data_IF_974620465336
#
_entry.id   IF_974620465336
#
_cell.length_a   1.000
_cell.length_b   1.000
_cell.length_c   1.000
_cell.angle_alpha   90.00
_cell.angle_beta   90.00
_cell.angle_gamma   90.00
#
_symmetry.space_group_name_H-M   'P 1'
#
loop_
_entity.id
_entity.type
_entity.pdbx_description
1 polymer ?
#
# COMPACT_ATOMS: atom_id res chain seq x y z
N UNK A 1 1.89 -13.24 11.07
CA UNK A 1 0.37 -13.52 10.76
C UNK A 1 -0.33 -12.92 11.08
N UNK A 2 -1.35 -12.66 10.78
CA UNK A 2 -2.76 -11.90 11.56
C UNK A 2 -3.93 -13.03 11.49
N UNK A 3 -4.47 -13.80 12.03
CA UNK A 3 -5.74 -14.06 11.87
C UNK A 3 -7.34 -13.35 11.70
N UNK A 4 -7.85 -13.38 11.22
CA UNK A 4 -9.33 -13.24 11.04
C UNK A 4 -9.57 -11.28 10.73
N UNK A 5 -8.27 -11.44 9.32
CA UNK A 5 -8.30 -10.09 9.07
C UNK A 5 -9.63 -9.78 8.46
N UNK A 6 -10.21 -10.51 7.68
CA UNK A 6 -11.14 -10.16 6.68
C UNK A 6 -11.71 -11.18 6.71
N UNK A 7 -13.15 -11.26 6.06
CA UNK A 7 -14.13 -12.59 6.03
C UNK A 7 -13.67 -13.43 5.03
N UNK A 8 -13.92 -14.19 4.34
CA UNK A 8 -13.53 -15.02 2.94
C UNK A 8 -14.58 -14.19 1.54
N UNK A 9 -15.59 -14.17 2.09
CA UNK A 9 -16.75 -13.34 1.15
C UNK A 9 -16.25 -12.01 0.87
N UNK A 10 -15.97 -11.22 1.78
CA UNK A 10 -14.84 -9.66 1.61
C UNK A 10 -13.81 -9.94 0.40
N UNK A 11 -12.82 -10.90 0.23
CA UNK A 11 -11.78 -11.54 -0.48
C UNK A 11 -12.60 -11.62 -1.63
N UNK A 12 -13.49 -12.96 -1.62
CA UNK A 12 -14.28 -13.28 -2.72
C UNK A 12 -14.47 -11.78 -3.78
N UNK A 13 -15.42 -11.05 -2.82
CA UNK A 13 -15.95 -9.77 -3.40
C UNK A 13 -14.82 -8.67 -4.23
N UNK A 14 -13.77 -8.72 -4.02
CA UNK A 14 -12.50 -7.83 -4.17
C UNK A 14 -11.94 -8.75 -5.40
N UNK A 15 -11.90 -9.92 -5.20
CA UNK A 15 -11.72 -10.61 -6.33
C UNK A 15 -11.90 -10.27 -7.78
N UNK A 16 -13.73 -10.23 -7.77
CA UNK A 16 -14.47 -10.06 -8.52
C UNK A 16 -14.28 -8.70 -8.99
N UNK A 17 -14.68 -7.10 -8.12
CA UNK A 17 -13.93 -6.63 -8.85
C UNK A 17 -12.92 -5.99 -9.02
N UNK A 18 -11.98 -6.98 -9.21
CA UNK A 18 -10.14 -6.42 -9.75
C UNK A 18 -10.50 -7.75 -10.82
N UNK A 19 -11.01 -8.58 -11.12
CA UNK A 19 -10.82 -9.92 -12.08
C UNK A 19 -10.98 -9.13 -13.05
N UNK A 20 -11.89 -7.81 -14.22
CA UNK A 20 -12.19 -7.61 -14.88
C UNK A 20 -10.47 -6.83 -15.52
N UNK A 21 -10.25 -5.94 -14.71
CA UNK A 21 -8.64 -5.06 -14.74
C UNK A 21 -7.30 -6.37 -15.05
N UNK A 22 -7.66 -7.08 -14.07
CA UNK A 22 -6.41 -8.29 -14.32
C UNK A 22 -6.88 -9.41 -15.70
N UNK A 23 -7.61 -9.60 -15.92
CA UNK A 23 -8.14 -10.25 -17.49
C UNK A 23 -7.91 -9.66 -18.92
N UNK A 24 -7.78 -7.99 -18.60
CA UNK A 24 -7.27 -7.05 -19.75
C UNK A 24 -5.80 -6.41 -19.42
N UNK A 25 -4.95 -7.10 -18.58
CA UNK A 25 -4.19 -6.97 -18.92
C UNK A 25 -2.70 -7.61 -19.37
N UNK A 26 -1.78 -6.89 -19.57
CA UNK A 26 -0.89 -7.50 -20.43
C UNK A 26 0.54 -8.14 -20.05
N UNK A 27 1.35 -8.95 -20.24
CA UNK A 27 2.25 -9.69 -20.01
C UNK A 27 3.46 -8.75 -19.77
N UNK A 28 4.34 -8.57 -18.72
CA UNK A 28 5.13 -7.93 -18.35
C UNK A 28 6.45 -8.20 -18.92
N UNK A 29 7.15 -7.18 -20.05
CA UNK A 29 8.11 -7.40 -20.56
C UNK A 29 9.46 -6.58 -19.75
N UNK A 30 10.10 -7.49 -18.82
CA UNK A 30 11.13 -6.47 -18.22
C UNK A 30 11.77 -7.75 -16.79
N UNK A 31 12.40 -7.52 -15.92
CA UNK A 31 12.56 -8.09 -14.39
C UNK A 31 11.65 -8.18 -13.68
N UNK A 32 11.06 -6.89 -13.43
CA UNK A 32 10.13 -7.00 -12.25
C UNK A 32 9.17 -8.11 -11.80
N UNK A 33 8.21 -8.11 -12.96
CA UNK A 33 6.82 -9.00 -12.58
C UNK A 33 7.56 -10.41 -13.88
N UNK A 34 7.21 -11.66 -13.57
CA UNK A 34 7.27 -12.71 -14.56
C UNK A 34 5.60 -12.12 -15.94
N UNK A 35 6.14 -12.78 -17.03
CA UNK A 35 5.20 -12.17 -18.13
C UNK A 35 3.71 -12.93 -18.04
N UNK A 36 3.80 -13.92 -17.37
CA UNK A 36 2.71 -15.38 -16.75
C UNK A 36 2.02 -14.19 -15.88
N UNK A 37 2.27 -13.07 -14.76
CA UNK A 37 1.77 -12.95 -13.81
C UNK A 37 0.85 -11.33 -14.71
N UNK A 38 -0.20 -11.61 -13.81
CA UNK A 38 -1.18 -10.43 -14.12
C UNK A 38 -1.33 -9.11 -12.87
N UNK A 39 -1.72 -7.85 -13.24
CA UNK A 39 -1.60 -6.81 -12.24
C UNK A 39 -3.36 -5.98 -12.46
N UNK A 40 -3.54 -5.68 -11.34
CA UNK A 40 -4.57 -4.77 -11.16
C UNK A 40 -3.86 -3.75 -10.38
N UNK A 41 -3.38 -2.47 -10.96
CA UNK A 41 -3.04 -1.08 -10.06
C UNK A 41 -4.35 -0.83 -9.63
N UNK A 42 -3.72 -0.16 -8.52
CA UNK A 42 -5.02 1.09 -7.94
C UNK A 42 -5.84 0.59 -7.43
N UNK A 43 -5.77 -1.18 -6.76
CA UNK A 43 -6.71 -1.60 -5.69
C UNK A 43 -7.66 -0.60 -5.11
N UNK A 44 -7.44 0.52 -4.05
CA UNK A 44 -8.26 0.98 -3.78
C UNK A 44 -8.98 2.09 -4.73
N UNK A 45 -8.46 2.20 -5.72
CA UNK A 45 -9.45 3.32 -6.34
C UNK A 45 -10.37 2.17 -7.75
N UNK A 46 -9.66 0.81 -8.10
CA UNK A 46 -10.56 0.13 -8.68
C UNK A 46 -11.55 -0.83 -7.87
N UNK A 47 -11.38 -1.07 -6.20
CA UNK A 47 -12.60 -1.92 -5.79
C UNK A 47 -13.09 -0.95 -4.19
N UNK A 48 -14.15 -0.96 -4.60
CA UNK A 48 -15.51 -0.47 -3.54
C UNK A 48 -15.13 -1.07 -2.31
N UNK A 49 -14.60 -2.39 -2.55
CA UNK A 49 -14.78 -3.33 -1.47
C UNK A 49 -13.14 -2.65 -0.61
N UNK A 50 -12.61 -2.90 -1.06
CA UNK A 50 -11.11 -3.07 -0.67
C UNK A 50 -11.23 -1.31 0.24
N UNK A 51 -11.42 -0.31 -0.60
CA UNK A 51 -10.98 0.91 -0.14
C UNK A 51 -12.01 1.09 1.37
N UNK A 52 -12.99 0.45 1.72
CA UNK A 52 -14.36 0.54 2.74
C UNK A 52 -13.92 -0.53 3.77
N UNK A 53 -13.59 -1.10 3.47
CA UNK A 53 -13.12 -2.64 4.65
C UNK A 53 -11.56 -3.02 4.76
N UNK A 54 -10.92 -2.67 3.81
CA UNK A 54 -9.28 -3.24 4.32
C UNK A 54 -8.55 -2.24 4.39
N UNK A 55 -8.77 -0.49 3.54
CA UNK A 55 -7.86 0.40 3.38
C UNK A 55 -8.11 1.40 4.81
N UNK A 56 -8.98 1.55 5.75
CA UNK A 56 -9.87 1.92 6.58
C UNK A 56 -9.66 1.20 7.78
N UNK A 57 -9.46 -0.30 7.47
CA UNK A 57 -9.36 -0.70 8.78
C UNK A 57 -8.77 -0.49 9.89
N UNK A 58 -9.30 -0.21 11.59
CA UNK A 58 -9.01 -0.02 12.26
C UNK A 58 -7.61 -0.69 12.67
N UNK A 59 -6.67 -1.95 12.45
CA UNK A 59 -5.74 -2.76 12.57
C UNK A 59 -4.76 -2.34 11.78
N UNK A 60 -5.20 -1.96 10.37
CA UNK A 60 -4.52 -1.49 9.81
C UNK A 60 -4.01 0.30 10.07
N UNK A 61 -5.08 0.90 10.80
CA UNK A 61 -4.56 2.23 11.26
C UNK A 61 -3.40 2.24 12.57
N UNK A 62 -3.72 1.07 13.14
CA UNK A 62 -2.93 0.90 14.61
C UNK A 62 -1.57 0.27 14.20
N UNK A 63 -1.35 -0.25 13.13
CA UNK A 63 -0.11 -0.80 13.04
C UNK A 63 0.79 0.11 12.19
N UNK A 64 0.01 1.23 11.18
CA UNK A 64 0.76 2.64 10.70
C UNK A 64 1.27 3.69 12.36
N UNK A 65 0.62 3.10 12.65
CA UNK A 65 1.22 4.43 13.97
C UNK A 65 1.91 3.60 14.83
N UNK A 66 2.35 2.31 14.91
CA UNK A 66 3.29 2.14 15.39
C UNK A 66 4.52 1.73 14.43
N UNK A 67 4.31 1.15 13.34
CA UNK A 67 5.68 1.38 12.71
C UNK A 67 6.06 2.04 11.67
N UNK A 68 5.32 3.11 11.13
CA UNK A 68 5.73 4.33 10.16
C UNK A 68 5.33 5.67 10.94
N UNK A 69 4.22 6.08 11.14
CA UNK A 69 4.05 7.46 11.78
C UNK A 69 4.74 7.99 12.27
N UNK A 70 5.19 8.93 11.99
CA UNK A 70 6.57 10.00 12.47
C UNK A 70 6.18 11.14 13.32
N UNK A 71 6.60 11.06 14.24
CA UNK A 71 6.31 12.41 15.28
C UNK A 71 7.71 13.35 15.16
N UNK A 72 7.81 14.81 14.59
CA UNK A 72 8.59 15.75 14.57
C UNK A 72 8.57 16.65 15.03
N UNK A 73 9.81 17.64 15.62
CA UNK A 73 9.81 19.28 16.10
C UNK A 73 10.08 20.05 15.07
N UNK A 74 9.62 21.22 14.73
CA UNK A 74 10.47 22.19 14.78
C UNK A 74 9.85 23.66 15.12
N UNK A 75 10.72 24.67 14.70
CA UNK A 75 10.58 26.00 15.67
C UNK A 75 10.21 26.83 14.46
N UNK A 76 9.06 27.47 15.03
CA UNK A 76 8.55 29.80 14.16
C UNK A 76 8.94 30.12 15.58
N UNK A 77 10.21 30.83 14.74
CA UNK A 77 10.65 31.83 15.79
C UNK A 77 10.84 30.98 17.08
N UNK A 78 10.46 31.51 18.40
CA UNK A 78 10.54 30.97 19.63
C UNK A 78 9.63 29.74 19.77
N UNK A 79 8.23 29.50 19.21
CA UNK A 79 7.53 28.73 18.94
C UNK A 79 8.19 27.47 18.76
N UNK A 80 7.81 26.61 19.50
CA UNK A 80 7.94 25.02 19.28
C UNK A 80 6.50 24.44 18.85
N UNK A 81 6.55 23.98 17.01
CA UNK A 81 5.43 23.28 16.64
C UNK A 81 5.59 21.50 16.93
N UNK A 82 5.04 20.94 16.89
CA UNK A 82 4.60 19.68 17.39
C UNK A 82 4.06 18.46 15.97
N UNK A 83 4.61 17.64 15.15
CA UNK A 83 4.34 17.40 14.08
C UNK A 83 3.82 15.91 13.77
N UNK A 84 2.68 15.27 13.93
CA UNK A 84 2.45 14.05 13.10
C UNK A 84 2.08 13.33 11.49
N UNK A 85 3.49 13.29 10.78
CA UNK A 85 3.30 12.83 9.85
C UNK A 85 2.38 11.13 10.06
N UNK A 86 1.56 10.98 9.94
CA UNK A 86 0.48 9.77 9.62
C UNK A 86 1.07 9.20 8.21
N UNK A 87 0.77 7.56 8.43
CA UNK A 87 1.05 7.05 6.97
C UNK A 87 -0.09 7.49 6.22
N UNK A 88 0.62 7.17 4.75
CA UNK A 88 0.00 7.22 3.46
C UNK A 88 -0.18 5.58 2.64
N UNK A 89 -1.01 5.49 1.84
CA UNK A 89 -0.93 3.97 1.38
C UNK A 89 0.01 4.81 -0.03
N UNK A 90 1.35 3.68 -0.03
CA UNK A 90 2.52 4.12 -1.28
C UNK A 90 1.80 3.66 -1.96
N UNK A 91 1.05 2.23 -2.25
CA UNK A 91 0.81 1.52 -3.66
C UNK A 91 -0.34 0.21 -3.17
N UNK A 92 -1.28 0.18 -3.94
CA UNK A 92 -2.44 -0.87 -3.35
C UNK A 92 -2.78 -1.29 -4.99
N UNK A 93 -2.46 -2.94 -5.00
CA UNK A 93 -2.06 -3.53 -6.43
C UNK A 93 -2.26 -4.80 -6.05
N UNK A 94 -3.40 -5.52 -7.38
CA UNK A 94 -3.72 -7.10 -6.90
C UNK A 94 -2.81 -7.83 -8.24
N UNK A 95 -2.27 -9.36 -7.70
CA UNK A 95 -1.23 -9.87 -8.58
C UNK A 95 -2.24 -10.97 -8.71
N UNK A 96 -2.68 -11.55 -9.92
CA UNK A 96 -3.44 -12.70 -10.24
C UNK A 96 -2.25 -13.76 -10.91
N UNK A 97 -1.46 -14.78 -10.39
CA UNK A 97 -0.59 -15.27 -10.38
C UNK A 97 -1.16 -17.23 -11.71
N UNK A 98 -0.50 -17.52 -12.46
CA UNK A 98 -0.83 -18.05 -13.65
C UNK A 98 -0.61 -19.52 -13.23
N UNK A 99 -1.64 -20.48 -12.86
CA UNK A 99 -1.82 -21.55 -12.64
C UNK A 99 -0.13 -22.64 -13.29
N UNK A 100 0.71 -23.15 -12.38
CA UNK A 100 2.48 -23.66 -13.04
C UNK A 100 3.09 -22.58 -13.18
N UNK A 101 2.61 -21.72 -12.54
CA UNK A 101 4.21 -20.43 -12.79
C UNK A 101 5.29 -20.72 -11.43
N UNK A 102 5.95 -21.07 -11.97
CA UNK A 102 7.07 -21.55 -11.29
C UNK A 102 7.86 -20.19 -10.16
N UNK A 103 8.26 -20.58 -9.35
CA UNK A 103 8.96 -19.28 -8.16
C UNK A 103 10.48 -19.31 -9.15
N UNK A 104 10.08 -17.71 -9.46
CA UNK A 104 11.12 -17.45 -9.87
C UNK A 104 12.19 -16.55 -8.69
N UNK A 105 13.55 -16.52 -8.87
CA UNK A 105 13.66 -16.01 -7.67
C UNK A 105 14.09 -14.21 -8.00
N UNK A 106 13.13 -13.81 -8.27
CA UNK A 106 12.61 -12.22 -8.70
C UNK A 106 12.14 -11.91 -6.86
N UNK A 107 13.10 -11.81 -5.89
CA UNK A 107 13.36 -11.64 -4.58
C UNK A 107 13.31 -10.12 -4.49
N UNK A 108 12.42 -9.41 -3.72
CA UNK A 108 12.38 -7.65 -3.32
C UNK A 108 12.54 -7.31 -2.07
N UNK A 109 13.82 -6.10 -2.01
CA UNK A 109 13.34 -5.48 -1.04
C UNK A 109 12.81 -3.83 -1.43
N UNK A 110 11.98 -3.95 -0.58
CA UNK A 110 11.45 -2.96 -1.00
C UNK A 110 10.95 -1.40 -0.02
N UNK A 111 11.93 -0.53 -1.05
CA UNK A 111 12.62 0.77 -0.51
C UNK A 111 12.14 1.71 1.42
N UNK A 112 10.57 0.91 1.11
CA UNK A 112 9.98 2.16 1.97
C UNK A 112 8.52 1.69 2.85
N UNK A 113 8.64 1.24 3.55
CA UNK A 113 7.55 1.06 4.64
C UNK A 113 6.97 -0.27 4.58
N UNK A 114 5.82 -0.59 5.46
CA UNK A 114 5.08 -1.43 5.92
C UNK A 114 4.37 -2.35 4.83
N UNK A 115 4.27 -3.51 4.09
CA UNK A 115 3.22 -4.42 3.67
C UNK A 115 2.23 -4.93 4.23
N UNK A 116 0.82 -4.37 4.40
CA UNK A 116 -0.05 -5.60 4.13
C UNK A 116 -0.45 -5.97 3.00
N UNK A 117 -0.70 -7.41 2.26
CA UNK A 117 -1.42 -8.07 2.64
C UNK A 117 -1.24 -9.24 1.49
N UNK A 118 -1.29 -10.53 2.22
CA UNK A 118 -1.55 -11.35 1.32
C UNK A 118 -2.68 -12.01 1.75
N UNK A 119 -3.92 -12.63 1.06
CA UNK A 119 -4.96 -13.05 1.37
C UNK A 119 -5.16 -14.58 1.02
N UNK A 120 -3.94 -15.08 0.29
CA UNK A 120 -4.27 -16.61 -0.29
C UNK A 120 -2.66 -17.37 -0.42
N UNK A 121 -2.73 -18.42 0.22
CA UNK A 121 -1.64 -19.67 0.40
C UNK A 121 -0.35 -19.09 -0.21
N UNK A 122 0.77 -19.15 0.42
CA UNK A 122 2.24 -19.08 0.20
C UNK A 122 2.87 -18.02 -0.66
N UNK A 123 3.42 -16.93 0.28
CA UNK A 123 4.30 -16.51 0.05
C UNK A 123 5.99 -16.73 0.69
N UNK A 124 6.87 -16.52 -0.41
CA UNK A 124 8.45 -17.00 0.51
C UNK A 124 9.42 -16.01 0.96
N UNK A 125 9.66 -16.21 2.04
CA UNK A 125 10.44 -15.44 2.71
C UNK A 125 11.99 -16.21 3.18
N UNK A 126 13.20 -15.68 2.31
CA UNK A 126 14.20 -15.99 2.21
C UNK A 126 15.25 -16.21 3.36
N UNK A 127 14.43 -15.10 4.48
CA UNK A 127 15.43 -15.18 5.70
C UNK A 127 14.25 -14.29 6.71
N UNK A 128 14.31 -15.04 7.55
CA UNK A 128 13.41 -14.13 9.37
C UNK A 128 14.82 -13.23 9.40
N UNK A 129 14.77 -11.90 9.71
CA UNK A 129 15.44 -10.76 10.14
C UNK A 129 16.30 -9.84 9.23
N UNK A 130 15.97 -10.28 7.78
CA UNK A 130 16.32 -9.84 6.60
C UNK A 130 16.38 -8.27 6.55
N UNK A 131 15.34 -7.69 7.48
CA UNK A 131 15.15 -6.38 7.50
C UNK A 131 16.69 -5.43 8.26
N UNK A 132 17.18 -6.21 8.70
CA UNK A 132 18.40 -5.70 9.40
C UNK A 132 19.88 -5.57 8.77
N UNK A 133 20.06 -6.41 7.34
CA UNK A 133 20.87 -6.92 6.35
C UNK A 133 20.90 -5.15 6.14
N UNK A 134 22.48 -5.12 5.45
CA UNK A 134 22.19 -4.32 4.54
C UNK A 134 21.57 -3.81 3.12
N UNK A 135 22.06 -2.82 2.38
CA UNK A 135 21.35 -2.63 1.08
C UNK A 135 22.29 -3.41 -0.05
N UNK A 136 23.10 -3.78 0.74
CA UNK A 136 24.25 -4.77 -0.18
C UNK A 136 24.35 -5.93 -0.26
N UNK A 137 23.47 -6.21 0.84
CA UNK A 137 23.42 -8.22 1.31
C UNK A 137 22.32 -8.61 0.27
N UNK A 138 22.36 -9.16 -1.18
CA UNK A 138 21.43 -10.32 -1.30
C UNK A 138 21.73 -11.67 -0.79
N UNK A 139 20.08 -11.99 -0.63
CA UNK A 139 20.16 -13.27 -0.50
C UNK A 139 20.85 -14.63 -1.68
N UNK A 140 21.30 -15.58 -0.43
CA UNK A 140 22.61 -16.50 -1.57
C UNK A 140 21.98 -18.12 -1.66
N UNK A 141 21.56 -18.85 -3.18
CA UNK A 141 21.51 -20.32 -2.95
C UNK A 141 21.68 -20.90 -1.91
N UNK A 142 20.88 -21.71 -1.22
CA UNK A 142 20.99 -22.28 0.25
C UNK A 142 20.40 -21.65 1.38
N UNK A 143 20.20 -20.44 1.40
CA UNK A 143 20.37 -19.31 2.58
C UNK A 143 18.43 -20.14 2.93
N UNK A 144 18.11 -20.02 3.93
CA UNK A 144 17.12 -20.46 4.75
C UNK A 144 15.61 -19.88 4.43
N UNK A 145 15.04 -20.25 4.05
CA UNK A 145 13.96 -19.98 3.53
C UNK A 145 12.68 -20.14 4.50
N UNK A 146 11.92 -19.39 4.65
CA UNK A 146 10.42 -19.61 5.07
C UNK A 146 9.16 -19.57 4.44
N UNK A 147 8.03 -19.97 4.01
CA UNK A 147 6.80 -19.79 3.78
C UNK A 147 6.06 -19.03 4.75
N UNK A 148 5.74 -17.96 4.13
CA UNK A 148 4.19 -17.28 4.88
C UNK A 148 3.05 -18.43 4.35
N UNK A 149 2.45 -19.49 5.06
CA UNK A 149 1.31 -20.04 4.56
C UNK A 149 0.49 -19.41 5.95
N UNK A 150 -0.71 -19.08 5.14
CA UNK A 150 -1.98 -18.64 5.46
C UNK A 150 -3.40 -18.65 5.07
N UNK A 151 -4.12 -19.05 5.70
CA UNK A 151 -5.77 -19.00 4.46
C UNK A 151 -6.34 -18.00 4.24
N UNK A 152 -7.38 -18.01 3.69
CA UNK A 152 -8.28 -17.17 2.96
C UNK A 152 -8.48 -16.43 3.85
N UNK A 153 -8.43 -14.71 4.04
CA UNK A 153 -9.05 -13.83 5.28
C UNK A 153 -7.92 -13.51 6.29
N UNK A 154 -6.87 -14.37 6.36
CA UNK A 154 -5.66 -14.29 7.41
C UNK A 154 -4.93 -13.32 6.16
N UNK A 155 -4.11 -12.14 6.98
CA UNK A 155 -2.72 -11.46 6.79
C UNK A 155 -1.90 -11.51 7.22
N UNK A 156 -0.55 -11.68 6.17
CA UNK A 156 0.65 -11.37 6.44
C UNK A 156 1.07 -9.84 6.52
N UNK A 157 2.12 -9.41 7.40
CA UNK A 157 2.53 -8.01 7.94
C UNK A 157 3.99 -8.15 7.34
N UNK A 158 4.32 -7.25 6.93
CA UNK A 158 5.89 -7.23 6.89
C UNK A 158 6.55 -6.03 6.86
N UNK A 159 7.84 -5.47 7.14
CA UNK A 159 8.90 -4.61 7.12
C UNK A 159 9.06 -4.19 5.86
N UNK A 160 9.29 -3.20 5.15
CA UNK A 160 10.11 -3.15 3.76
C UNK A 160 11.10 -3.69 3.78
N UNK A 161 12.28 -4.10 4.60
CA UNK A 161 13.69 -3.81 4.67
C UNK A 161 13.45 -6.02 5.00
N UNK A 162 12.26 -6.72 4.71
CA UNK A 162 11.95 -7.91 4.50
C UNK A 162 12.18 -8.62 2.88
N UNK A 163 13.64 -9.17 2.60
CA UNK A 163 13.36 -10.04 1.69
C UNK A 163 12.14 -10.69 1.44
N UNK A 164 12.15 -11.06 -0.02
CA UNK A 164 10.40 -11.94 0.24
C UNK A 164 10.44 -11.85 -1.13
N UNK A 165 9.45 -13.27 -2.15
CA UNK A 165 9.21 -13.46 -2.93
C UNK A 165 7.91 -13.92 -3.46
N UNK A 166 7.14 -13.70 -4.39
CA UNK A 166 5.80 -14.32 -4.31
C UNK A 166 6.09 -15.99 -4.47
N UNK A 167 5.05 -16.90 -3.87
CA UNK A 167 5.29 -18.64 -4.14
C UNK A 167 5.20 -18.74 -5.25
N UNK A 168 5.42 -20.06 -6.08
CA UNK A 168 5.15 -21.06 -6.68
C UNK A 168 3.76 -20.78 -7.16
N UNK A 169 3.25 -21.13 -8.20
CA UNK A 169 1.38 -21.42 -8.38
C UNK A 169 1.55 -22.77 -9.02
N UNK A 170 1.89 -23.72 -8.02
CA UNK A 170 1.55 -24.89 -8.45
C UNK A 170 0.61 -26.08 -8.93
N UNK A 171 -0.63 -25.51 -8.68
CA UNK A 171 -2.25 -25.41 -9.25
C UNK A 171 -1.95 -25.80 -10.82
N UNK A 172 -2.93 -26.56 -11.64
CA UNK A 172 -3.23 -26.69 -12.56
C UNK A 172 -3.91 -26.21 -13.47
N UNK A 173 -5.26 -25.27 -12.79
CA UNK A 173 -6.33 -25.12 -13.43
C UNK A 173 -6.85 -23.90 -12.10
N UNK A 174 -5.94 -23.21 -11.48
CA UNK A 174 -6.39 -22.41 -10.82
C UNK A 174 -5.45 -20.87 -10.35
N UNK A 175 -5.70 -19.44 -11.14
CA UNK A 175 -5.11 -18.27 -10.42
C UNK A 175 -5.12 -18.19 -9.05
N UNK A 176 -4.37 -17.85 -8.99
CA UNK A 176 -3.70 -17.59 -7.37
C UNK A 176 -3.63 -15.68 -6.72
N UNK A 177 -4.54 -14.88 -6.37
CA UNK A 177 -4.72 -13.76 -6.21
C UNK A 177 -4.12 -13.56 -5.15
N UNK A 178 -3.40 -12.50 -5.44
CA UNK A 178 -3.13 -11.69 -4.17
C UNK A 178 -3.09 -10.61 -3.80
N UNK A 179 -4.00 -9.18 -3.16
CA UNK A 179 -3.78 -8.34 -2.64
C UNK A 179 -2.95 -7.75 -1.58
N UNK A 180 -2.40 -6.68 -1.98
CA UNK A 180 -1.17 -5.96 -1.72
C UNK A 180 -1.25 -4.35 -1.09
N UNK A 181 -1.35 -4.11 0.02
CA UNK A 181 -1.48 -2.65 0.96
C UNK A 181 -0.41 -2.07 1.47
N UNK A 182 0.53 -1.24 0.46
CA UNK A 182 1.71 -0.84 1.03
C UNK A 182 1.64 0.87 1.47
N UNK A 183 2.53 0.71 2.62
CA UNK A 183 2.54 2.30 2.98
C UNK A 183 3.27 2.71 3.16
N UNK A 184 3.79 4.34 3.45
CA UNK A 184 4.71 4.60 3.43
C UNK A 184 4.49 6.07 4.21
N UNK A 185 5.51 6.91 4.88
CA UNK A 185 5.62 8.19 5.88
C UNK A 185 4.59 9.07 4.71
N UNK A 186 3.85 9.58 5.13
CA UNK A 186 2.92 10.59 4.34
C UNK A 186 3.51 11.59 4.03
N UNK A 187 4.85 11.95 4.62
CA UNK A 187 5.73 13.08 4.27
C UNK A 187 6.78 12.43 3.24
N UNK A 188 6.74 10.96 2.95
CA UNK A 188 7.61 10.44 1.44
C UNK A 188 6.51 10.56 0.05
N UNK A 189 7.04 10.31 -0.65
CA UNK A 189 6.60 10.31 -1.88
C UNK A 189 5.64 8.87 -1.98
N UNK A 190 4.76 8.83 -2.51
CA UNK A 190 3.71 7.19 -2.58
C UNK A 190 4.05 6.47 -4.32
N UNK A 191 4.45 5.36 -4.02
CA UNK A 191 4.78 4.49 -5.50
C UNK A 191 3.97 4.74 -6.38
N UNK A 192 2.51 4.63 -6.23
CA UNK A 192 1.77 5.22 -7.34
C UNK A 192 1.14 6.31 -7.17
N UNK A 193 0.30 6.79 -8.11
CA UNK A 193 0.11 7.85 -7.80
C UNK A 193 -1.28 8.38 -8.14
N UNK A 194 -1.61 8.55 -7.25
CA UNK A 194 -2.83 8.47 -6.40
C UNK A 194 -3.99 9.24 -7.14
N UNK A 195 -3.07 10.62 -7.58
CA UNK A 195 -3.79 12.09 -8.15
C UNK A 195 -3.95 11.89 -9.98
N UNK A 196 -3.51 11.21 -10.20
CA UNK A 196 -3.51 10.62 -11.92
C UNK A 196 -4.73 9.57 -11.96
N UNK A 197 -4.41 8.77 -10.82
CA UNK A 197 -5.25 7.03 -10.94
C UNK A 197 -6.35 7.22 -10.45
N UNK A 198 -6.94 8.04 -10.31
CA UNK A 198 -8.39 8.57 -9.84
C UNK A 198 -8.76 10.18 -10.53
N UNK A 199 -9.71 10.02 -10.60
CA UNK A 199 -10.80 11.05 -10.78
C UNK A 199 -10.89 12.14 -10.03
N UNK A 200 -11.08 13.69 -9.58
CA UNK A 200 -11.77 14.02 -8.43
C UNK A 200 -13.04 13.41 -7.57
N UNK A 201 -14.11 13.18 -8.79
CA UNK A 201 -15.64 12.80 -8.39
C UNK A 201 -15.27 11.88 -7.79
N UNK A 202 -14.27 10.90 -8.33
CA UNK A 202 -13.87 9.34 -7.13
C UNK A 202 -13.63 9.72 -6.27
N UNK A 203 -12.20 10.25 -5.86
CA UNK A 203 -11.83 10.35 -4.37
C UNK A 203 -12.33 11.19 -3.72
N UNK A 204 -13.42 11.99 -4.29
CA UNK A 204 -14.49 13.02 -3.26
C UNK A 204 -16.01 12.21 -2.47
N UNK A 205 -15.81 11.14 -3.58
CA UNK A 205 -17.29 9.63 -2.92
C UNK A 205 -16.79 8.79 -2.11
N UNK A 206 -14.78 9.04 -1.65
CA UNK A 206 -14.64 8.70 -0.73
C UNK A 206 -14.85 8.66 0.71
N UNK A 207 -14.88 8.35 1.86
CA UNK A 207 -15.26 8.71 3.26
C UNK A 207 -13.84 9.40 4.10
N UNK A 208 -13.59 10.79 4.35
CA UNK A 208 -12.67 11.37 4.75
C UNK A 208 -11.66 10.74 5.37
N UNK A 209 -11.80 9.54 6.37
CA UNK A 209 -10.60 9.03 6.68
C UNK A 209 -9.49 8.23 5.06
N UNK A 210 -10.81 7.57 4.94
CA UNK A 210 -10.36 6.96 2.68
C UNK A 210 -8.95 7.69 2.45
N UNK A 211 -9.75 8.88 2.19
CA UNK A 211 -8.92 10.16 1.25
C UNK A 211 -7.76 10.58 2.07
N UNK A 212 -7.24 10.33 3.75
CA UNK A 212 -6.42 10.82 4.40
C UNK A 212 -5.54 9.52 3.86
N UNK A 213 -5.98 8.67 4.49
CA UNK A 213 -5.24 6.95 4.22
C UNK A 213 -4.58 7.31 2.17
N UNK A 214 -5.42 7.26 1.45
CA UNK A 214 -5.22 7.15 0.09
C UNK A 214 -3.84 8.69 -0.05
N UNK A 215 -3.76 9.19 0.87
CA UNK A 215 -2.70 10.56 0.38
C UNK A 215 -3.25 11.90 -0.09
N UNK A 216 -4.49 12.25 0.10
CA UNK A 216 -4.83 13.43 -0.43
C UNK A 216 -5.65 14.37 0.64
N UNK A 217 -4.68 14.25 1.79
CA UNK A 217 -4.47 15.35 2.71
C UNK A 217 -3.29 15.95 2.93
N UNK A 218 -3.16 16.97 3.62
CA UNK A 218 -1.65 17.60 4.07
C UNK A 218 -1.16 16.84 4.63
N UNK A 219 -0.02 15.94 5.13
CA UNK A 219 1.00 15.54 5.55
C UNK A 219 1.45 16.68 6.43
N UNK A 220 2.15 15.97 7.81
CA UNK A 220 3.09 17.40 8.48
C UNK A 220 4.17 16.52 8.08
N UNK A 221 5.17 17.81 7.68
CA UNK A 221 5.49 19.08 7.91
C UNK A 221 4.86 19.66 6.65
N UNK A 222 3.49 20.16 6.54
CA UNK A 222 3.19 21.01 5.44
C UNK A 222 3.51 20.69 4.10
N UNK A 223 3.25 18.94 3.98
CA UNK A 223 3.55 18.49 2.32
C UNK A 223 2.19 18.12 1.74
N UNK A 224 1.87 17.88 0.34
CA UNK A 224 1.32 17.13 -0.40
C UNK A 224 -0.04 18.51 -0.34
N UNK A 225 0.49 19.65 -0.79
CA UNK A 225 -0.82 20.57 -1.00
C UNK A 225 -0.41 20.85 -2.77
N UNK A 226 -1.43 21.77 -3.28
CA UNK A 226 -1.78 21.91 -4.74
C UNK A 226 -2.27 23.69 -4.28
N UNK A 227 -1.19 24.37 -4.88
CA UNK A 227 -1.64 26.19 -4.45
C UNK A 227 -1.86 26.09 -3.06
N UNK A 228 -1.38 26.04 -1.95
CA UNK A 228 -1.40 25.93 -0.51
C UNK A 228 -2.64 25.73 -0.70
N UNK A 229 -3.30 24.63 -0.72
CA UNK A 229 -4.76 23.99 -1.00
C UNK A 229 -4.21 22.43 0.03
N UNK A 230 -5.40 21.62 0.66
CA UNK A 230 -4.91 20.22 0.37
C UNK A 230 -5.40 19.97 -0.91
N UNK A 231 -5.35 18.78 -1.23
CA UNK A 231 -5.81 18.28 -2.32
C UNK A 231 -7.73 18.15 -2.43
N UNK A 232 -7.66 17.90 -1.42
CA UNK A 232 -10.01 18.21 -1.07
C UNK A 232 -10.10 19.19 -1.43
N UNK A 233 -9.51 20.37 -0.90
CA UNK A 233 -9.67 22.19 -0.99
C UNK A 233 -9.98 22.01 -2.33
N UNK A 234 -8.94 21.82 -3.11
CA UNK A 234 -8.82 22.30 -4.43
C UNK A 234 -9.51 21.44 -5.42
N UNK A 235 -9.95 19.85 -4.93
CA UNK A 235 -10.77 19.45 -5.88
C UNK A 235 -12.65 20.06 -5.43
N UNK A 236 -12.49 20.45 -4.44
CA UNK A 236 -14.16 21.10 -4.02
C UNK A 236 -13.75 22.49 -4.87
N UNK A 237 -12.81 23.32 -5.32
CA UNK A 237 -13.02 24.83 -5.31
C UNK A 237 -12.25 24.93 -6.97
N UNK A 238 -11.60 24.11 -7.18
CA UNK A 238 -10.61 24.31 -8.49
C UNK A 238 -9.98 25.26 -8.00
N UNK A 239 -9.20 25.28 -6.74
CA UNK A 239 -8.00 26.35 -6.32
C UNK A 239 -8.46 27.94 -5.97
N UNK A 240 -10.06 28.01 -6.51
CA UNK A 240 -10.06 29.42 -5.92
C UNK A 240 -10.58 29.81 -4.78
N UNK A 241 -9.92 30.00 -3.62
CA UNK A 241 -10.47 30.36 -2.50
C UNK A 241 -10.69 31.97 -1.88
N UNK A 242 -11.17 32.51 -0.61
CA UNK A 242 -11.24 33.84 -0.92
C UNK A 242 -9.79 34.13 0.39
N UNK A 243 -9.29 33.30 0.76
CA UNK A 243 -8.28 33.39 1.89
C UNK A 243 -7.23 32.00 2.06
N UNK A 244 -6.26 32.67 1.93
CA UNK A 244 -4.98 31.45 2.67
C UNK A 244 -4.81 31.36 4.12
N UNK A 245 -4.52 30.09 5.05
CA UNK A 245 -4.16 29.87 6.23
C UNK A 245 -3.62 28.83 6.48
N UNK A 246 -3.15 28.36 7.35
CA UNK A 246 -1.54 27.52 7.57
C UNK A 246 -2.70 26.34 7.43
N UNK A 247 -1.44 24.99 6.33
CA UNK A 247 -2.34 23.97 6.09
C UNK A 247 -2.12 23.12 6.79
N UNK A 248 -1.67 22.98 8.12
CA UNK A 248 -1.42 21.80 9.14
C UNK A 248 -1.87 22.68 10.42
N UNK A 249 -2.81 21.40 10.81
CA UNK A 249 -3.77 21.77 12.49
C UNK A 249 -2.58 22.08 13.36
N UNK A 250 -1.14 21.92 13.09
CA UNK A 250 -0.23 21.77 14.22
C UNK A 250 0.37 23.60 13.88
N UNK A 251 -0.10 24.05 12.89
CA UNK A 251 0.66 25.75 12.37
C UNK A 251 -0.74 26.52 13.26
N UNK A 252 -1.90 26.17 13.02
CA UNK A 252 -2.72 27.14 13.84
C UNK A 252 -2.55 27.56 14.96
N UNK A 253 -2.62 29.34 15.35
CA UNK A 253 -2.69 30.20 15.90
C UNK A 253 -3.57 30.12 16.95
#
# INVERSE_FOLDING_TARGET
MIQDFTHPDTVEKVNKETQPFSETDKPWIGSLFPPETRRCSNLIGRSKTAIKEWLVDPLIRRLNAEFIDKTTHNYYGETRHTYTSEASCAISVSFSIDPEELLRDCFATTKTGMRLISIRPRQVIRKVQTHLWSSELVPRPGDDVVYAEHDVGEVWVMLGGVYHADGANTTSDKWRVVHGLFFTRGSMRQEEDVYLANTAEEVLSWSPEAQKIAGCSISSQNVIFVNFLSPIQYFLTGGVVDHYGDLDAADVK
#
